data_IF_937248089609
#
_entry.id   IF_937248089609
#
_cell.length_a   1.000
_cell.length_b   1.000
_cell.length_c   1.000
_cell.angle_alpha   90.00
_cell.angle_beta   90.00
_cell.angle_gamma   90.00
#
_symmetry.space_group_name_H-M   'P 1'
#
loop_
_entity.id
_entity.type
_entity.pdbx_description
1 polymer ?
#
# COMPACT_ATOMS: atom_id res chain seq x y z
N UNK A 1 -39.16 24.87 -37.96
CA UNK A 1 -37.83 24.96 -38.46
C UNK A 1 -37.36 25.33 -36.76
N UNK A 2 -38.09 26.02 -35.62
CA UNK A 2 -37.27 25.52 -34.41
C UNK A 2 -37.01 24.45 -33.65
N UNK A 3 -37.64 23.50 -34.20
CA UNK A 3 -37.15 22.21 -33.72
C UNK A 3 -35.72 21.63 -33.48
N UNK A 4 -34.89 21.69 -34.77
CA UNK A 4 -34.02 21.17 -35.29
C UNK A 4 -32.87 21.86 -34.79
N UNK A 5 -33.27 23.26 -34.23
CA UNK A 5 -32.39 23.78 -33.13
C UNK A 5 -32.26 23.47 -32.00
N UNK A 6 -32.70 23.07 -31.35
CA UNK A 6 -32.91 22.60 -30.08
C UNK A 6 -32.85 21.03 -29.98
N UNK A 7 -32.75 20.23 -30.82
CA UNK A 7 -32.12 18.74 -30.77
C UNK A 7 -30.35 18.86 -30.73
N UNK A 8 -30.21 19.55 -31.96
CA UNK A 8 -28.71 19.85 -31.96
C UNK A 8 -28.18 20.24 -30.89
N UNK A 9 -28.46 21.17 -30.08
CA UNK A 9 -27.94 21.32 -28.85
C UNK A 9 -27.97 20.55 -27.97
N UNK A 10 -28.90 19.74 -27.80
CA UNK A 10 -29.19 18.52 -27.04
C UNK A 10 -28.02 17.48 -26.73
N UNK A 11 -27.97 17.80 -28.41
CA UNK A 11 -26.23 16.08 -28.37
C UNK A 11 -25.21 16.70 -28.33
N UNK A 12 -25.04 17.85 -28.60
CA UNK A 12 -23.49 18.19 -28.29
C UNK A 12 -23.27 18.24 -26.80
N UNK A 13 -24.30 18.62 -26.09
CA UNK A 13 -24.61 18.58 -24.24
C UNK A 13 -24.17 17.39 -23.55
N UNK A 14 -24.47 16.21 -24.54
CA UNK A 14 -24.49 15.04 -23.81
C UNK A 14 -23.19 14.63 -24.28
N UNK A 15 -22.57 14.63 -25.38
CA UNK A 15 -21.25 14.14 -26.01
C UNK A 15 -20.12 14.98 -24.79
N UNK A 16 -20.10 15.81 -24.29
CA UNK A 16 -19.29 16.77 -23.46
C UNK A 16 -18.98 15.81 -21.61
N UNK A 17 -20.25 15.01 -21.51
CA UNK A 17 -20.10 14.63 -20.08
C UNK A 17 -19.64 13.01 -19.95
N UNK A 18 -19.02 12.96 -21.41
CA UNK A 18 -18.77 11.44 -21.63
C UNK A 18 -17.01 11.85 -21.59
N UNK A 19 -16.82 12.61 -21.79
CA UNK A 19 -15.01 12.75 -21.75
C UNK A 19 -14.37 13.41 -20.05
N UNK A 20 -15.32 13.85 -19.23
CA UNK A 20 -14.72 13.78 -17.83
C UNK A 20 -14.73 13.24 -17.20
N UNK A 21 -15.48 11.63 -17.17
CA UNK A 21 -15.13 10.56 -16.40
C UNK A 21 -14.02 9.73 -16.84
N UNK A 22 -13.27 9.89 -17.55
CA UNK A 22 -12.34 8.87 -18.78
C UNK A 22 -10.76 9.22 -18.05
N UNK A 23 -10.95 10.31 -17.76
CA UNK A 23 -9.47 10.73 -16.82
C UNK A 23 -9.02 10.56 -15.63
N UNK A 24 -9.94 10.40 -14.70
CA UNK A 24 -10.16 10.51 -13.12
C UNK A 24 -9.29 9.21 -13.01
N UNK A 25 -9.23 7.73 -13.94
CA UNK A 25 -8.99 6.45 -13.20
C UNK A 25 -7.78 6.30 -13.58
N UNK A 26 -6.66 7.36 -14.51
CA UNK A 26 -5.15 6.76 -14.44
C UNK A 26 -4.36 7.03 -13.17
N UNK A 27 -5.01 7.94 -12.78
CA UNK A 27 -3.59 8.99 -11.85
C UNK A 27 -3.51 8.02 -10.26
N UNK A 28 -4.14 7.36 -10.21
CA UNK A 28 -4.39 6.95 -8.22
C UNK A 28 -3.80 5.52 -7.96
N UNK A 29 -3.46 4.76 -9.27
CA UNK A 29 -3.76 3.42 -9.01
C UNK A 29 -1.90 3.31 -8.48
N UNK A 30 -1.32 3.96 -8.54
CA UNK A 30 0.27 3.99 -8.31
C UNK A 30 0.56 4.14 -7.19
N UNK A 31 -0.23 4.58 -6.21
CA UNK A 31 0.04 4.74 -4.52
C UNK A 31 -0.60 4.16 -3.85
N UNK A 32 -1.54 3.09 -4.01
CA UNK A 32 -2.49 2.14 -3.25
C UNK A 32 -1.62 0.70 -2.95
N UNK A 33 -1.77 1.34 -1.78
CA UNK A 33 -1.77 -0.34 -1.07
C UNK A 33 -2.69 -1.17 -1.08
N UNK A 34 -2.25 -2.70 -1.30
CA UNK A 34 -3.35 -4.02 -1.18
C UNK A 34 -3.16 -4.73 -0.02
N UNK A 35 -3.99 -4.63 0.33
CA UNK A 35 -3.90 -6.05 1.55
C UNK A 35 -4.62 -7.16 0.66
N UNK A 36 -3.59 -8.03 0.27
CA UNK A 36 -3.42 -9.57 -0.48
C UNK A 36 -4.54 -10.78 0.33
N UNK A 37 -3.23 -10.63 1.75
CA UNK A 37 -4.61 -11.99 2.17
C UNK A 37 -3.91 -11.49 3.68
N UNK A 38 -5.14 -12.07 4.65
CA UNK A 38 -4.54 -12.12 6.17
C UNK A 38 -5.55 -12.93 6.67
N UNK A 39 -5.22 -13.04 7.54
CA UNK A 39 -6.32 -13.84 8.96
C UNK A 39 -7.76 -13.19 9.17
N UNK A 40 -7.36 -11.93 9.98
CA UNK A 40 -8.52 -11.13 10.15
C UNK A 40 -7.61 -9.72 10.18
N UNK A 41 -9.01 -8.89 10.03
CA UNK A 41 -8.45 -7.48 10.33
C UNK A 41 -9.75 -6.96 11.14
N UNK A 42 -9.79 -6.08 11.89
CA UNK A 42 -10.01 -5.42 12.47
C UNK A 42 -10.03 -3.73 12.94
N UNK A 43 -10.33 -2.89 13.41
CA UNK A 43 -10.70 -1.88 13.55
C UNK A 43 -10.71 -1.38 14.77
N UNK A 44 -9.17 -0.24 15.62
CA UNK A 44 -8.65 -0.18 16.93
C UNK A 44 -8.49 0.85 16.79
N UNK A 45 -8.75 1.42 17.97
CA UNK A 45 -7.92 2.68 18.39
C UNK A 45 -6.60 2.63 19.77
N UNK A 46 -5.72 3.08 19.18
CA UNK A 46 -4.78 3.49 20.10
C UNK A 46 -4.17 5.10 20.65
N UNK A 47 -4.02 5.75 21.44
CA UNK A 47 -3.42 6.78 21.79
C UNK A 47 -4.21 7.89 20.93
N UNK A 48 -5.79 7.31 20.28
CA UNK A 48 -6.49 8.46 19.56
C UNK A 48 -6.43 8.69 18.70
N UNK A 49 -5.80 7.47 17.80
CA UNK A 49 -5.47 6.88 16.39
C UNK A 49 -6.39 5.86 15.89
N UNK A 50 -6.88 5.64 15.07
CA UNK A 50 -7.45 4.59 14.52
C UNK A 50 -6.66 3.79 13.69
N UNK A 51 -6.79 2.76 14.06
CA UNK A 51 -5.87 1.85 13.04
C UNK A 51 -6.29 0.60 12.53
N UNK A 52 -6.39 -0.20 11.45
CA UNK A 52 -6.53 -1.37 11.04
C UNK A 52 -5.55 -2.05 11.53
N UNK A 53 -5.85 -3.49 12.12
CA UNK A 53 -4.90 -3.66 12.80
C UNK A 53 -5.36 -5.45 12.23
N UNK A 54 -4.09 -5.60 11.04
CA UNK A 54 -4.14 -6.93 10.85
C UNK A 54 -3.43 -8.19 11.13
N UNK A 55 -4.29 -9.13 11.32
CA UNK A 55 -3.59 -10.70 11.86
C UNK A 55 -3.20 -11.59 10.85
N UNK A 56 -1.83 -12.15 11.00
CA UNK A 56 -1.93 -13.16 10.02
C UNK A 56 -1.25 -14.49 9.89
N UNK A 57 -0.92 -14.95 8.78
CA UNK A 57 0.10 -13.73 8.05
C UNK A 57 -0.41 -12.74 7.47
N UNK A 58 0.04 -11.45 7.40
CA UNK A 58 -0.64 -10.42 6.33
C UNK A 58 0.24 -10.46 4.95
N UNK A 59 -0.33 -10.15 3.80
CA UNK A 59 0.57 -9.41 3.31
C UNK A 59 0.06 -8.40 2.11
N UNK A 60 0.84 -7.60 2.21
CA UNK A 60 0.59 -6.61 1.37
C UNK A 60 1.33 -6.18 0.30
N UNK A 61 0.67 -5.26 -0.56
CA UNK A 61 1.45 -5.16 -2.11
C UNK A 61 1.24 -3.46 -2.38
N UNK A 62 2.52 -2.77 -2.76
CA UNK A 62 2.66 -1.93 -3.13
C UNK A 62 3.61 -1.71 -4.14
N UNK A 63 3.25 -1.47 -5.54
CA UNK A 63 3.70 -1.09 -6.38
C UNK A 63 4.63 -2.86 -6.89
N UNK A 64 6.06 -2.53 -6.95
CA UNK A 64 6.23 -4.26 -7.16
C UNK A 64 6.80 -4.67 -5.57
N UNK A 65 6.78 -4.27 -4.73
CA UNK A 65 6.94 -4.30 -3.23
C UNK A 65 6.02 -5.23 -2.27
N UNK A 66 6.25 -6.40 -1.96
CA UNK A 66 5.77 -7.17 -0.88
C UNK A 66 6.20 -7.05 0.60
N UNK A 67 4.99 -6.57 1.16
CA UNK A 67 5.49 -6.47 2.91
C UNK A 67 4.93 -7.65 3.72
N UNK A 68 5.35 -8.49 4.37
CA UNK A 68 4.41 -9.94 4.69
C UNK A 68 5.28 -9.63 6.28
N UNK A 69 4.00 -9.94 6.95
CA UNK A 69 4.38 -10.13 8.42
C UNK A 69 3.31 -11.07 9.08
N UNK A 70 3.24 -11.36 10.58
CA UNK A 70 2.45 -11.64 11.48
C UNK A 70 1.56 -10.70 11.72
N UNK A 71 1.54 -9.70 12.08
CA UNK A 71 0.86 -8.53 12.57
C UNK A 71 0.97 -6.91 12.16
N UNK A 72 0.28 -6.31 11.53
CA UNK A 72 0.39 -4.93 11.22
C UNK A 72 -0.47 -4.23 11.75
N UNK A 73 -0.24 -2.60 12.10
CA UNK A 73 -0.92 -1.51 12.21
C UNK A 73 -1.15 -0.70 10.98
N UNK A 74 -2.00 -0.47 10.21
CA UNK A 74 -2.44 0.23 9.17
C UNK A 74 -3.04 1.94 9.45
N UNK A 75 -2.36 2.68 9.65
CA UNK A 75 -3.11 3.91 9.58
C UNK A 75 -3.07 4.23 8.17
N UNK A 76 -4.52 4.19 7.41
CA UNK A 76 -5.14 4.46 6.38
C UNK A 76 -4.92 5.96 6.70
N UNK A 77 -5.19 6.69 7.17
CA UNK A 77 -4.80 8.07 6.99
C UNK A 77 -3.87 8.70 6.90
N UNK A 78 -2.56 8.25 7.16
CA UNK A 78 -1.10 8.46 7.23
C UNK A 78 -0.55 7.76 6.00
N UNK A 79 -1.10 6.91 5.58
CA UNK A 79 -0.67 5.69 5.03
C UNK A 79 0.77 5.11 5.31
N UNK A 80 1.26 4.85 6.67
CA UNK A 80 1.58 4.18 7.24
C UNK A 80 1.15 2.53 8.02
N UNK A 81 2.16 2.00 7.71
CA UNK A 81 2.17 0.17 8.13
C UNK A 81 3.02 0.18 8.98
N UNK A 82 2.56 -0.35 10.16
CA UNK A 82 3.45 -0.53 11.43
C UNK A 82 3.69 -2.34 11.27
N UNK A 83 4.82 -2.83 10.94
CA UNK A 83 4.86 -4.68 10.80
C UNK A 83 5.25 -5.19 11.83
N UNK A 84 4.82 -6.24 12.46
CA UNK A 84 5.71 -6.60 13.89
C UNK A 84 5.81 -8.27 13.35
N UNK A 85 6.56 -9.06 13.71
CA UNK A 85 7.31 -9.92 14.39
C UNK A 85 6.93 -10.98 12.80
N UNK A 86 8.19 -11.34 12.45
CA UNK A 86 8.53 -12.17 11.16
C UNK A 86 7.94 -11.22 9.82
N UNK A 87 8.73 -10.32 10.13
CA UNK A 87 8.66 -8.89 9.03
C UNK A 87 9.72 -9.45 7.43
N UNK A 88 8.85 -9.34 6.48
CA UNK A 88 9.59 -9.53 5.05
C UNK A 88 9.33 -8.37 4.15
N UNK A 89 10.13 -7.86 3.40
CA UNK A 89 10.05 -7.10 2.72
C UNK A 89 10.97 -7.72 1.17
N UNK A 90 9.71 -7.55 0.01
CA UNK A 90 10.28 -8.43 -1.25
C UNK A 90 10.72 -7.73 -2.01
N UNK A 91 11.22 -7.41 -2.56
CA UNK A 91 11.35 -6.57 -3.91
C UNK A 91 12.54 -6.95 -5.18
N UNK A 92 12.03 -7.06 -5.94
CA UNK A 92 12.50 -7.72 -7.22
C UNK A 92 13.09 -8.80 -6.76
N UNK A 93 14.42 -9.32 -6.66
CA UNK A 93 14.59 -10.49 -6.59
C UNK A 93 15.37 -9.89 -4.96
N UNK A 94 15.15 -9.10 -3.96
CA UNK A 94 15.71 -8.64 -2.68
C UNK A 94 14.69 -9.23 -1.51
N UNK A 95 15.17 -9.51 -0.51
CA UNK A 95 14.74 -9.78 0.43
C UNK A 95 15.60 -9.44 1.93
N UNK A 96 14.54 -8.71 2.81
CA UNK A 96 15.31 -7.50 3.82
C UNK A 96 13.83 -8.64 4.96
N UNK A 97 14.61 -9.12 5.77
CA UNK A 97 13.70 -9.33 6.91
C UNK A 97 14.08 -9.29 8.07
N UNK A 98 13.59 -8.83 9.02
CA UNK A 98 13.30 -7.97 10.72
C UNK A 98 12.25 -8.65 11.60
N UNK A 99 12.42 -8.26 12.64
CA UNK A 99 11.39 -8.51 13.41
C UNK A 99 9.94 -6.96 13.28
N UNK A 100 10.53 -5.77 13.00
CA UNK A 100 9.29 -4.57 13.29
C UNK A 100 9.97 -3.72 11.68
N UNK A 101 9.21 -3.33 11.40
CA UNK A 101 9.29 -2.36 10.54
C UNK A 101 8.02 -1.14 10.38
N UNK A 102 8.41 -0.08 10.10
CA UNK A 102 7.91 0.59 9.69
C UNK A 102 7.31 1.04 8.54
N UNK A 103 6.34 0.65 7.35
CA UNK A 103 6.71 1.29 5.85
C UNK A 103 5.90 2.31 5.69
N UNK A 104 5.89 3.80 5.37
CA UNK A 104 5.97 4.91 4.91
C UNK A 104 5.13 4.48 3.21
N UNK A 105 4.27 4.54 3.00
CA UNK A 105 3.83 4.28 1.61
C UNK A 105 3.98 5.34 1.08
N UNK A 106 3.59 6.57 1.62
CA UNK A 106 4.07 7.79 0.44
C UNK A 106 4.97 7.93 -0.11
N UNK A 107 6.09 7.64 0.91
CA UNK A 107 7.64 7.80 0.43
C UNK A 107 8.30 6.47 -0.38
N UNK A 108 7.45 5.35 0.14
CA UNK A 108 8.35 3.89 -0.44
C UNK A 108 9.31 3.75 -0.07
N UNK A 109 8.93 4.14 1.25
CA UNK A 109 10.24 3.80 2.39
C UNK A 109 10.11 2.46 3.76
N UNK A 110 10.75 1.91 3.61
CA UNK A 110 10.78 0.80 4.69
C UNK A 110 11.86 1.20 5.99
N UNK A 111 11.62 1.19 6.87
CA UNK A 111 12.41 1.29 8.31
C UNK A 111 12.75 0.47 9.25
N UNK A 112 13.46 -0.59 9.05
CA UNK A 112 13.43 -1.51 9.84
C UNK A 112 13.63 -1.36 11.38
N UNK A 113 13.29 -1.90 12.49
CA UNK A 113 13.42 -1.54 14.04
C UNK A 113 13.68 -3.30 14.36
N UNK A 114 14.23 -3.13 15.59
CA UNK A 114 14.45 -4.52 16.20
C UNK A 114 16.43 -4.63 16.21
N UNK A 115 16.30 -6.46 16.77
CA UNK A 115 17.47 -6.06 16.49
C UNK A 115 18.57 -7.19 15.70
N UNK A 116 17.41 -7.65 14.82
CA UNK A 116 18.48 -8.33 13.95
C UNK A 116 17.74 -8.44 12.48
N UNK A 117 18.29 -7.81 11.21
CA UNK A 117 17.87 -7.58 9.90
C UNK A 117 18.67 -8.50 9.05
N UNK A 118 18.26 -9.09 8.08
CA UNK A 118 18.93 -9.65 6.90
C UNK A 118 18.91 -9.71 5.90
N UNK A 119 19.55 -9.26 5.34
CA UNK A 119 19.41 -9.12 3.27
C UNK A 119 19.63 -10.50 2.94
N UNK A 120 19.11 -10.74 1.63
CA UNK A 120 19.59 -11.80 0.96
C UNK A 120 19.00 -11.89 -0.66
N UNK A 121 19.81 -11.25 -1.28
CA UNK A 121 19.88 -10.52 -2.70
C UNK A 121 19.92 -12.24 -3.70
N UNK A 122 19.34 -11.95 -4.68
CA UNK A 122 19.90 -12.74 -5.90
C UNK A 122 20.37 -13.99 -6.41
N UNK A 123 21.49 -13.48 -6.08
CA UNK A 123 23.36 -14.33 -5.84
C UNK A 123 23.47 -14.83 -4.27
N UNK A 124 22.54 -14.78 -3.46
CA UNK A 124 22.64 -15.69 -2.28
C UNK A 124 23.31 -14.96 -1.64
N UNK A 125 23.59 -14.08 -1.64
CA UNK A 125 24.86 -13.26 -0.41
C UNK A 125 23.53 -13.28 0.03
N UNK A 126 24.21 -12.80 2.01
CA UNK A 126 23.75 -12.59 2.70
C UNK A 126 24.25 -11.55 3.39
N UNK A 127 23.28 -10.58 4.10
CA UNK A 127 24.23 -9.59 4.99
C UNK A 127 23.05 -9.89 6.07
N UNK A 128 23.83 -9.76 7.30
CA UNK A 128 23.31 -10.01 8.56
C UNK A 128 23.23 -8.61 9.34
N UNK A 129 22.71 -7.86 10.08
CA UNK A 129 23.21 -6.25 10.91
C UNK A 129 22.28 -6.38 12.17
N UNK A 130 22.62 -5.93 13.55
CA UNK A 130 21.58 -5.36 14.54
C UNK A 130 21.33 -4.11 13.64
N UNK A 131 19.57 -3.89 14.14
CA UNK A 131 19.47 -2.34 14.16
C UNK A 131 18.91 -1.72 15.07
N UNK A 132 19.90 -1.20 15.98
CA UNK A 132 19.52 -0.03 17.21
C UNK A 132 19.12 1.28 16.82
N UNK A 133 17.87 1.18 17.13
CA UNK A 133 17.26 2.39 17.20
C UNK A 133 17.70 4.11 17.86
#
# INVERSE_FOLDING_TARGET
MTFRRSLIAGLIFLSMFFRLSAQEKGSQVDSLVRLLSAQSMELIEKDGVDYRKVTGPARFLHNDTFLICDTALWNVRTNEIFAISNVKILQDQTVLTGDKLTYYVDRDLAEFRGSLVQLEDKDHNVLRTEFLD
#
